data_IF_649691295028
#
_entry.id   IF_649691295028
#
_cell.length_a   1.000
_cell.length_b   1.000
_cell.length_c   1.000
_cell.angle_alpha   90.00
_cell.angle_beta   90.00
_cell.angle_gamma   90.00
#
_symmetry.space_group_name_H-M   'P 1'
#
loop_
_entity.id
_entity.type
_entity.pdbx_description
1 polymer ?
#
# COMPACT_ATOMS: atom_id res chain seq x y z
N UNK A 1 3.21 0.45 -34.99
CA UNK A 1 4.21 -0.03 -34.96
C UNK A 1 3.92 -1.17 -34.29
N UNK A 2 4.66 -2.35 -34.98
CA UNK A 2 4.49 -3.51 -34.01
C UNK A 2 5.63 -3.65 -33.58
N UNK A 3 5.89 -4.39 -32.36
CA UNK A 3 6.77 -4.22 -31.69
C UNK A 3 6.64 -5.78 -30.93
N UNK A 4 7.39 -6.41 -31.21
CA UNK A 4 7.68 -7.97 -30.67
C UNK A 4 8.57 -8.05 -29.71
N UNK A 5 8.95 -7.05 -28.83
CA UNK A 5 9.42 -6.86 -27.60
C UNK A 5 9.74 -5.47 -26.95
N UNK A 6 8.18 -5.43 -26.40
CA UNK A 6 7.85 -4.29 -26.14
C UNK A 6 8.51 -3.61 -24.72
N UNK A 7 8.91 -2.55 -24.49
CA UNK A 7 9.09 -2.04 -22.98
C UNK A 7 8.07 -1.24 -22.56
N UNK A 8 7.47 -1.76 -21.28
CA UNK A 8 6.77 -0.86 -21.34
C UNK A 8 7.37 0.04 -20.31
N UNK A 9 6.02 1.22 -19.77
CA UNK A 9 6.66 2.31 -19.35
C UNK A 9 6.16 1.93 -17.58
N UNK A 10 7.48 2.29 -16.73
CA UNK A 10 7.09 1.93 -15.38
C UNK A 10 5.66 2.34 -14.56
N UNK A 11 5.02 1.70 -13.89
CA UNK A 11 3.84 2.51 -13.32
C UNK A 11 4.09 2.12 -11.87
N UNK A 12 3.16 2.77 -10.96
CA UNK A 12 3.36 2.46 -9.07
C UNK A 12 2.28 2.18 -9.19
N UNK A 13 1.99 1.22 -8.01
CA UNK A 13 0.72 0.26 -7.61
C UNK A 13 0.91 0.44 -5.74
N UNK A 14 0.26 -0.15 -5.28
CA UNK A 14 0.39 0.55 -3.65
C UNK A 14 0.26 -1.52 -3.86
N UNK A 15 1.28 -1.22 -2.21
CA UNK A 15 0.81 -3.09 -1.62
C UNK A 15 -0.02 -3.92 -1.55
N UNK A 16 -1.88 -2.85 -0.80
CA UNK A 16 -2.95 -3.31 -0.77
C UNK A 16 -3.54 -3.40 -1.94
N UNK A 17 -3.26 -2.28 -2.85
CA UNK A 17 -3.90 -3.17 -4.36
C UNK A 17 -3.31 -4.48 -4.83
N UNK A 18 -2.11 -4.43 -5.41
CA UNK A 18 -1.54 -5.66 -5.35
C UNK A 18 -1.05 -6.62 -4.79
N UNK A 19 -1.78 -6.99 -3.67
CA UNK A 19 -1.62 -8.13 -2.79
C UNK A 19 -2.42 -8.02 -1.72
N UNK A 20 -3.01 -6.80 -1.39
CA UNK A 20 -3.74 -6.93 -0.23
C UNK A 20 -2.95 -6.97 0.78
N UNK A 21 -1.02 -6.84 0.77
CA UNK A 21 -0.43 -6.74 2.20
C UNK A 21 0.23 -8.61 2.41
N UNK A 22 -0.76 -9.47 1.72
CA UNK A 22 0.17 -10.40 1.74
C UNK A 22 0.97 -10.79 0.57
N UNK A 23 2.08 -10.86 0.72
CA UNK A 23 3.39 -11.25 0.16
C UNK A 23 3.22 -12.73 -0.87
N UNK A 24 3.11 -13.22 -0.01
CA UNK A 24 2.95 -14.53 -0.61
C UNK A 24 1.30 -14.72 -1.56
N UNK A 25 0.43 -13.96 -1.77
CA UNK A 25 -0.64 -14.38 -2.98
C UNK A 25 -0.57 -14.01 -3.76
N UNK A 26 -1.24 -14.71 -4.99
CA UNK A 26 -0.51 -15.16 -6.02
C UNK A 26 -1.27 -14.19 -7.34
N UNK A 27 -0.37 -13.46 -7.52
CA UNK A 27 -0.38 -12.45 -9.11
C UNK A 27 -1.04 -13.36 -9.97
N UNK A 28 -1.83 -12.53 -11.10
CA UNK A 28 -1.99 -12.92 -12.85
C UNK A 28 -1.77 -11.83 -13.35
N UNK A 29 -0.79 -12.06 -14.02
CA UNK A 29 -0.02 -10.89 -14.96
C UNK A 29 -0.69 -11.79 -16.60
N UNK A 30 -1.39 -10.95 -17.18
CA UNK A 30 -2.12 -11.08 -18.65
C UNK A 30 -1.62 -10.30 -19.73
N UNK A 31 -1.21 -10.70 -21.16
CA UNK A 31 -0.47 -9.79 -21.87
C UNK A 31 -1.33 -9.89 -23.45
N UNK A 32 -2.15 -8.85 -23.43
CA UNK A 32 -2.50 -8.51 -24.92
C UNK A 32 -1.68 -8.06 -26.26
N UNK A 33 -2.71 -7.93 -27.43
CA UNK A 33 -1.98 -7.28 -28.54
C UNK A 33 -3.25 -6.39 -28.54
N UNK A 34 -2.67 -5.04 -28.74
CA UNK A 34 -3.73 -4.06 -28.72
C UNK A 34 -3.91 -3.50 -29.99
N UNK A 35 -5.21 -3.80 -30.48
CA UNK A 35 -6.12 -3.85 -31.45
C UNK A 35 -6.86 -2.07 -31.27
N UNK A 36 -7.27 -1.39 -32.66
CA UNK A 36 -7.78 -0.11 -32.25
C UNK A 36 -9.40 -0.39 -32.39
N UNK A 37 -9.56 -1.11 -32.96
CA UNK A 37 -10.62 -2.32 -33.27
C UNK A 37 -11.56 -2.50 -31.53
N UNK A 38 -10.58 -2.33 -30.83
CA UNK A 38 -11.15 -3.15 -29.26
C UNK A 38 -11.30 -4.19 -29.39
N UNK A 39 -10.65 -5.05 -30.13
CA UNK A 39 -10.58 -7.03 -30.07
C UNK A 39 -9.02 -6.65 -29.81
N UNK A 40 -8.95 -6.98 -28.80
CA UNK A 40 -7.54 -7.35 -28.41
C UNK A 40 -7.51 -8.77 -28.09
N UNK A 41 -6.38 -9.14 -28.87
CA UNK A 41 -5.98 -10.79 -28.83
C UNK A 41 -4.88 -10.91 -27.72
N UNK A 42 -5.25 -12.08 -27.20
CA UNK A 42 -5.08 -12.44 -25.48
C UNK A 42 -3.29 -13.27 -26.53
N UNK A 43 -1.82 -12.80 -25.85
CA UNK A 43 -0.78 -13.14 -26.14
C UNK A 43 -0.83 -14.51 -25.14
N UNK A 44 -0.91 -13.83 -23.77
CA UNK A 44 -0.47 -14.88 -22.85
C UNK A 44 -0.71 -14.71 -21.38
N UNK A 45 -0.43 -15.49 -20.59
CA UNK A 45 -0.40 -14.96 -18.81
C UNK A 45 0.81 -15.86 -17.92
N UNK A 46 0.94 -15.10 -17.08
CA UNK A 46 2.13 -15.54 -16.27
C UNK A 46 1.46 -15.46 -14.87
N UNK A 47 2.17 -15.97 -13.88
CA UNK A 47 1.63 -15.89 -12.48
C UNK A 47 3.20 -15.80 -11.47
N UNK A 48 3.08 -15.11 -10.68
CA UNK A 48 3.98 -14.79 -10.04
C UNK A 48 3.87 -14.34 -7.89
N UNK A 49 4.34 -13.87 -6.97
CA UNK A 49 3.98 -13.23 -5.90
C UNK A 49 5.01 -11.95 -6.18
N UNK A 50 4.17 -11.15 -4.84
CA UNK A 50 5.37 -9.89 -4.68
C UNK A 50 6.55 -10.52 -4.03
N UNK A 51 6.22 -11.57 -3.19
CA UNK A 51 7.57 -12.08 -3.01
C UNK A 51 8.68 -12.69 -3.83
N UNK A 52 8.36 -12.92 -4.88
CA UNK A 52 8.72 -13.45 -6.01
C UNK A 52 9.82 -12.10 -7.06
N UNK A 53 9.00 -10.80 -6.96
CA UNK A 53 9.29 -10.06 -7.67
C UNK A 53 10.32 -9.17 -7.00
N UNK A 54 10.20 -8.95 -5.36
CA UNK A 54 11.13 -8.81 -4.20
C UNK A 54 13.01 -9.68 -4.67
N UNK A 55 12.39 -10.66 -4.83
CA UNK A 55 13.68 -11.42 -5.35
C UNK A 55 14.92 -11.11 -5.98
N UNK A 56 14.33 -10.05 -6.72
CA UNK A 56 15.59 -9.07 -7.82
C UNK A 56 16.88 -8.55 -6.90
N UNK A 57 16.93 -8.59 -5.61
CA UNK A 57 18.03 -8.06 -4.76
C UNK A 57 18.67 -8.72 -4.91
N UNK A 58 18.65 -10.54 -5.60
CA UNK A 58 19.98 -10.99 -5.70
C UNK A 58 20.91 -11.21 -6.78
N UNK A 59 20.62 -10.02 -7.39
CA UNK A 59 21.28 -9.87 -8.79
C UNK A 59 21.39 -10.83 -9.97
N UNK A 60 19.47 -11.77 -9.93
CA UNK A 60 19.50 -12.65 -10.53
C UNK A 60 17.82 -11.79 -11.33
N UNK A 61 18.22 -11.22 -12.88
CA UNK A 61 17.01 -11.04 -13.73
C UNK A 61 15.72 -11.32 -13.40
N UNK A 62 14.15 -11.14 -12.92
CA UNK A 62 13.67 -12.01 -13.04
C UNK A 62 12.65 -11.89 -14.51
N UNK A 63 12.59 -13.26 -14.56
CA UNK A 63 11.62 -13.85 -16.09
C UNK A 63 10.52 -14.76 -15.72
N UNK A 64 9.48 -14.75 -16.54
CA UNK A 64 8.21 -15.80 -16.46
C UNK A 64 8.38 -15.95 -18.14
N UNK A 65 8.16 -16.98 -18.32
CA UNK A 65 7.64 -17.71 -19.88
C UNK A 65 6.15 -17.24 -19.81
N UNK A 66 5.73 -16.35 -20.91
CA UNK A 66 3.99 -16.07 -21.15
C UNK A 66 3.52 -16.77 -21.85
N UNK A 67 2.72 -17.52 -21.15
CA UNK A 67 2.20 -19.10 -21.61
C UNK A 67 0.61 -18.49 -22.27
N UNK A 68 0.42 -18.85 -23.41
CA UNK A 68 -1.59 -19.13 -23.23
C UNK A 68 -2.17 -20.58 -23.62
N UNK A 69 -2.93 -20.61 -22.63
CA UNK A 69 -3.52 -21.40 -22.68
C UNK A 69 -3.85 -22.24 -23.67
N UNK A 70 -4.60 -21.52 -24.54
CA UNK A 70 -5.16 -22.21 -25.85
C UNK A 70 -3.99 -22.55 -26.70
N UNK A 71 -2.66 -22.01 -26.97
CA UNK A 71 -1.92 -22.42 -27.50
C UNK A 71 -0.89 -23.89 -27.23
N UNK A 72 -1.01 -24.18 -25.80
CA UNK A 72 -0.41 -25.12 -24.81
C UNK A 72 -1.42 -26.49 -24.72
N UNK A 73 -2.61 -26.46 -25.38
CA UNK A 73 -3.26 -27.45 -25.47
C UNK A 73 -3.43 -27.80 -27.04
N UNK A 74 -3.28 -26.92 -27.88
CA UNK A 74 -3.22 -26.88 -29.57
C UNK A 74 -2.53 -27.26 -30.31
N UNK A 75 -1.22 -26.85 -29.85
CA UNK A 75 0.20 -26.40 -30.74
C UNK A 75 1.12 -27.79 -30.15
N UNK A 76 1.21 -28.62 -30.68
CA UNK A 76 2.48 -29.54 -30.48
C UNK A 76 3.83 -29.48 -29.84
N UNK A 77 4.17 -28.36 -30.79
CA UNK A 77 5.66 -28.17 -30.28
C UNK A 77 5.28 -26.45 -29.30
N UNK A 78 4.64 -25.87 -28.63
CA UNK A 78 4.34 -24.84 -28.09
C UNK A 78 5.21 -24.47 -27.17
N UNK A 79 5.82 -23.79 -26.25
CA UNK A 79 6.65 -23.35 -25.19
C UNK A 79 6.35 -22.53 -24.61
N UNK A 80 6.62 -21.11 -25.49
CA UNK A 80 5.87 -19.96 -24.69
C UNK A 80 5.03 -19.38 -25.76
N UNK A 81 4.75 -17.92 -25.39
CA UNK A 81 4.34 -16.70 -26.51
C UNK A 81 5.06 -15.05 -26.53
N UNK A 82 6.47 -16.00 -25.83
CA UNK A 82 7.31 -14.93 -25.56
C UNK A 82 7.68 -14.95 -23.90
N UNK A 83 9.00 -14.04 -23.48
CA UNK A 83 9.55 -14.20 -22.07
C UNK A 83 9.11 -12.63 -21.40
N UNK A 84 8.56 -12.64 -20.33
CA UNK A 84 8.56 -11.25 -19.57
C UNK A 84 9.49 -10.99 -18.77
N UNK A 85 10.35 -9.87 -18.66
CA UNK A 85 11.69 -9.53 -17.97
C UNK A 85 11.09 -8.45 -17.08
N UNK A 86 11.35 -8.05 -15.88
CA UNK A 86 11.66 -7.30 -14.99
C UNK A 86 12.64 -6.76 -14.67
N UNK A 87 12.71 -5.39 -15.34
CA UNK A 87 14.02 -4.58 -15.55
C UNK A 87 14.76 -3.47 -14.30
N UNK A 88 13.28 -3.21 -13.82
CA UNK A 88 13.81 -2.71 -12.83
C UNK A 88 12.35 -2.48 -12.12
N UNK A 89 12.64 -2.83 -10.24
CA UNK A 89 11.42 -2.49 -9.45
C UNK A 89 12.64 -1.28 -8.10
N UNK A 90 11.11 -0.32 -8.15
CA UNK A 90 11.83 0.18 -7.17
C UNK A 90 11.19 0.11 -6.09
N UNK A 91 11.07 -0.07 -4.64
CA UNK A 91 10.25 -0.13 -3.32
C UNK A 91 10.35 1.40 -2.91
N UNK A 92 8.72 2.25 -2.78
CA UNK A 92 8.94 3.52 -1.88
C UNK A 92 8.49 2.87 -1.02
N UNK A 93 9.07 2.26 0.34
CA UNK A 93 8.68 2.42 1.58
C UNK A 93 7.65 3.51 2.40
N UNK A 94 6.22 4.08 2.67
CA UNK A 94 6.03 4.75 3.22
C UNK A 94 6.47 5.78 4.59
N UNK A 95 8.15 4.61 4.71
CA UNK A 95 8.92 4.81 6.17
C UNK A 95 9.30 6.29 6.17
N UNK A 96 9.20 6.60 4.91
CA UNK A 96 9.68 8.72 5.25
C UNK A 96 8.46 9.36 5.78
N UNK A 97 7.17 8.95 5.62
CA UNK A 97 5.93 9.58 6.27
C UNK A 97 6.42 9.03 7.92
N UNK A 98 6.26 7.47 8.37
CA UNK A 98 6.82 7.33 8.99
C UNK A 98 7.67 7.66 10.48
N UNK A 99 8.34 8.01 9.82
CA UNK A 99 10.14 9.16 10.43
C UNK A 99 9.77 10.29 11.16
N UNK A 100 9.22 10.62 9.77
CA UNK A 100 8.63 12.48 10.04
C UNK A 100 7.65 12.74 11.04
N UNK A 101 6.34 11.72 10.99
CA UNK A 101 5.48 11.00 11.62
C UNK A 101 5.69 10.64 12.85
N UNK A 102 7.10 11.15 13.81
CA UNK A 102 6.61 11.12 15.12
C UNK A 102 5.79 11.90 15.52
N UNK A 103 3.90 12.09 16.22
CA UNK A 103 3.83 13.22 15.80
C UNK A 103 4.08 13.90 17.16
N UNK A 104 4.52 15.41 17.06
CA UNK A 104 4.56 16.35 18.30
C UNK A 104 3.34 16.61 18.48
N UNK A 105 2.59 15.41 19.36
CA UNK A 105 1.37 15.88 20.36
C UNK A 105 1.19 16.90 20.57
N UNK A 106 0.98 18.17 20.13
CA UNK A 106 0.49 19.55 20.77
C UNK A 106 -0.89 19.54 21.29
N UNK A 107 -0.93 19.93 22.71
CA UNK A 107 -2.28 20.37 23.38
C UNK A 107 -2.41 21.59 23.81
N UNK A 108 -3.35 22.39 23.62
CA UNK A 108 -3.77 23.29 23.98
C UNK A 108 -5.11 23.82 24.79
N UNK A 109 -4.92 24.11 25.98
CA UNK A 109 -6.51 24.29 26.66
C UNK A 109 -6.65 25.68 26.62
N UNK A 110 -8.60 25.85 26.39
CA UNK A 110 -8.87 27.07 26.34
C UNK A 110 -8.92 28.06 28.03
N UNK A 111 -8.33 28.62 28.18
CA UNK A 111 -8.47 29.64 29.56
C UNK A 111 -9.33 30.31 29.85
N UNK A 112 -10.11 30.53 28.70
CA UNK A 112 -10.88 31.70 28.80
C UNK A 112 -12.13 31.85 29.81
N UNK A 113 -12.57 33.14 29.92
CA UNK A 113 -13.42 33.22 31.28
C UNK A 113 -15.16 32.85 31.11
N UNK A 114 -15.01 32.37 30.09
CA UNK A 114 -16.50 31.68 29.17
C UNK A 114 -16.44 30.17 30.03
N UNK A 115 -15.59 29.38 30.51
CA UNK A 115 -15.47 28.51 31.04
C UNK A 115 -15.69 28.68 32.23
N UNK A 116 -16.33 29.36 33.16
CA UNK A 116 -16.57 29.93 34.25
C UNK A 116 -15.41 29.77 35.38
N UNK A 117 -15.66 29.40 36.70
CA UNK A 117 -14.35 29.46 37.98
C UNK A 117 -14.69 28.34 38.04
N UNK A 118 -13.41 27.44 38.04
CA UNK A 118 -12.97 25.93 38.45
C UNK A 118 -13.33 25.60 39.85
N UNK A 119 -13.77 26.45 40.68
CA UNK A 119 -14.49 26.26 41.98
C UNK A 119 -16.00 25.75 41.50
N UNK A 120 -16.60 26.50 40.38
CA UNK A 120 -18.13 26.30 40.34
C UNK A 120 -18.24 24.70 39.76
N UNK A 121 -19.05 24.47 40.13
CA UNK A 121 -19.22 22.56 39.70
C UNK A 121 -20.32 22.77 38.37
N UNK A 122 -20.80 24.22 37.71
CA UNK A 122 -20.96 24.20 36.68
C UNK A 122 -19.48 24.71 35.32
N UNK A 123 -18.41 24.89 36.18
CA UNK A 123 -17.40 25.11 35.63
C UNK A 123 -17.08 24.18 34.36
N UNK A 124 -16.63 24.25 33.07
CA UNK A 124 -15.93 23.31 32.46
C UNK A 124 -14.37 22.93 32.51
N UNK A 125 -13.88 23.59 33.47
CA UNK A 125 -12.49 23.23 34.71
C UNK A 125 -13.02 22.86 35.63
N UNK A 126 -14.10 22.74 36.02
CA UNK A 126 -14.23 22.06 37.32
C UNK A 126 -13.93 20.60 37.58
N UNK A 127 -12.88 20.63 38.61
CA UNK A 127 -12.40 19.21 39.26
C UNK A 127 -13.43 18.39 40.01
N UNK A 128 -14.06 17.77 39.49
CA UNK A 128 -15.03 16.81 40.18
C UNK A 128 -14.50 15.73 40.86
N UNK A 129 -14.55 15.12 42.61
CA UNK A 129 -13.50 13.59 42.92
C UNK A 129 -13.73 12.59 42.57
N UNK A 130 -14.88 12.25 41.62
CA UNK A 130 -15.32 11.23 40.95
C UNK A 130 -15.43 10.80 39.25
N UNK A 131 -15.77 12.16 38.65
CA UNK A 131 -15.66 12.11 37.55
C UNK A 131 -14.79 13.20 36.46
N UNK A 132 -14.20 12.91 35.46
CA UNK A 132 -13.35 14.04 34.84
C UNK A 132 -14.27 14.83 34.36
N UNK A 133 -13.88 16.09 33.98
CA UNK A 133 -14.77 16.91 33.14
C UNK A 133 -14.16 16.83 31.47
N UNK A 134 -14.60 17.09 30.63
CA UNK A 134 -14.77 17.27 29.35
C UNK A 134 -13.41 17.26 28.59
N UNK A 135 -12.46 18.23 29.33
CA UNK A 135 -11.16 18.15 28.81
C UNK A 135 -9.98 17.50 29.00
N UNK A 136 -10.22 16.69 30.34
CA UNK A 136 -9.59 15.42 30.86
C UNK A 136 -10.24 14.38 30.17
N UNK A 137 -11.37 14.34 29.75
CA UNK A 137 -12.15 13.20 28.69
C UNK A 137 -11.53 13.21 27.59
N UNK A 138 -11.30 14.19 26.88
CA UNK A 138 -10.35 14.64 25.74
C UNK A 138 -9.19 14.49 25.94
N UNK A 139 -8.31 14.55 27.02
CA UNK A 139 -6.93 14.83 26.83
C UNK A 139 -6.72 12.73 27.05
N UNK A 140 -7.37 12.42 27.75
CA UNK A 140 -7.48 10.64 27.79
C UNK A 140 -7.80 9.65 27.01
N UNK A 141 -8.61 10.38 26.01
CA UNK A 141 -9.16 9.37 24.80
C UNK A 141 -8.22 9.86 23.69
N UNK A 142 -7.47 11.07 23.50
CA UNK A 142 -6.42 11.49 22.60
C UNK A 142 -4.71 10.54 23.15
N UNK A 143 -4.81 10.90 24.45
CA UNK A 143 -3.48 9.96 25.06
C UNK A 143 -3.82 8.32 24.99
N UNK A 144 -5.02 7.57 25.13
CA UNK A 144 -4.53 6.31 24.74
C UNK A 144 -4.73 6.13 23.34
N UNK A 145 -4.91 6.74 22.05
CA UNK A 145 -4.50 6.33 20.86
C UNK A 145 -3.15 6.73 20.77
N UNK A 146 -2.29 7.45 21.13
CA UNK A 146 -1.32 7.86 21.14
C UNK A 146 -0.45 7.37 22.13
N UNK A 147 0.73 6.08 22.10
CA UNK A 147 1.19 5.39 22.83
C UNK A 147 2.51 6.00 23.54
N UNK A 148 2.55 6.81 24.47
CA UNK A 148 2.84 7.25 25.03
C UNK A 148 4.95 6.39 25.53
N UNK A 149 5.64 6.59 24.70
CA UNK A 149 7.11 6.18 24.45
C UNK A 149 7.45 6.85 26.01
N UNK A 150 7.59 5.93 27.00
CA UNK A 150 8.47 6.06 28.26
C UNK A 150 9.97 6.05 27.89
N UNK A 151 10.63 7.22 28.25
CA UNK A 151 12.01 7.62 27.72
C UNK A 151 12.61 6.43 28.65
#
# INVERSE_FOLDING_TARGET
MNDLSPVWKSFKVSLNTLCSGDHDRQLKCTVYDWDSNGKHDFIGEFQTTYKEIRTDLEGRQMQWDCINPKYQLKKKNYRNSGVIVLNHSTWLYDLYIVCVTVCVSQVAIDFTASNGDPKNSCSLHYIHPYQPNEYLKALVAVGEIFPHDSL
#
